data_IF_809418960335
#
_entry.id   IF_809418960335
#
_cell.length_a   1.000
_cell.length_b   1.000
_cell.length_c   1.000
_cell.angle_alpha   90.00
_cell.angle_beta   90.00
_cell.angle_gamma   90.00
#
_symmetry.space_group_name_H-M   'P 1'
#
loop_
_entity.id
_entity.type
_entity.pdbx_description
1 polymer ?
#
# COMPACT_ATOMS: atom_id res chain seq x y z
N UNK A 1 -6.79 -11.76 -14.01
CA UNK A 1 -5.50 -11.62 -13.26
C UNK A 1 -6.05 -11.68 -12.24
N UNK A 2 -5.67 -11.56 -11.10
CA UNK A 2 -6.15 -11.67 -9.21
C UNK A 2 -5.34 -10.25 -9.06
N UNK A 3 -6.62 -9.37 -8.22
CA UNK A 3 -6.15 -7.90 -8.10
C UNK A 3 -6.03 -8.48 -6.28
N UNK A 4 -5.53 -7.66 -5.69
CA UNK A 4 -4.82 -7.57 -4.25
C UNK A 4 -5.49 -5.62 -3.93
N UNK A 5 -5.93 -5.84 -2.81
CA UNK A 5 -6.12 -4.27 -1.99
C UNK A 5 -4.61 -4.28 -1.59
N UNK A 6 -4.01 -3.05 -1.48
CA UNK A 6 -3.01 -2.22 -0.88
C UNK A 6 -3.00 -2.91 1.00
N UNK A 7 -4.09 -3.35 1.76
CA UNK A 7 -4.20 -3.79 2.88
C UNK A 7 -3.67 -5.48 2.49
N UNK A 8 -3.90 -6.40 1.34
CA UNK A 8 -3.72 -7.79 1.51
C UNK A 8 -2.16 -7.61 1.06
N UNK A 9 -1.73 -6.53 0.20
CA UNK A 9 -0.26 -6.51 0.08
C UNK A 9 0.29 -6.43 1.18
N UNK A 10 0.17 -5.58 2.16
CA UNK A 10 1.20 -5.06 3.07
C UNK A 10 0.65 -6.51 4.26
N UNK A 11 -0.24 -7.04 4.18
CA UNK A 11 -0.67 -8.42 5.60
C UNK A 11 0.50 -9.72 4.80
N UNK A 12 0.82 -9.84 3.99
CA UNK A 12 1.30 -10.73 3.06
C UNK A 12 2.50 -10.62 3.25
N UNK A 13 2.97 -9.30 3.35
CA UNK A 13 4.36 -8.53 3.59
C UNK A 13 4.85 -8.92 5.39
N UNK A 14 3.94 -8.88 6.26
CA UNK A 14 3.89 -9.04 7.32
C UNK A 14 4.14 -7.79 7.92
N UNK A 15 3.87 -6.45 6.97
CA UNK A 15 4.06 -5.54 7.66
C UNK A 15 2.61 -5.00 8.76
N UNK A 16 3.06 -4.17 9.85
CA UNK A 16 2.36 -3.33 10.13
C UNK A 16 1.91 -2.05 9.22
N UNK A 17 0.47 -1.53 9.67
CA UNK A 17 0.56 -0.04 9.10
C UNK A 17 1.46 0.85 9.58
N UNK A 18 2.24 1.28 10.51
CA UNK A 18 3.13 1.83 10.77
C UNK A 18 4.51 1.51 9.80
N UNK A 19 5.13 0.18 10.10
CA UNK A 19 6.09 0.17 8.74
C UNK A 19 6.11 0.18 7.53
N UNK A 20 4.78 -0.10 7.43
CA UNK A 20 4.36 0.59 5.69
C UNK A 20 4.05 1.95 5.22
N UNK A 21 4.05 2.37 6.40
CA UNK A 21 4.05 4.07 6.40
C UNK A 21 5.35 4.52 6.12
N UNK A 22 6.45 3.98 6.97
CA UNK A 22 7.13 4.57 7.05
C UNK A 22 7.89 3.92 5.43
N UNK A 23 7.86 2.88 4.76
CA UNK A 23 8.50 2.78 3.80
C UNK A 23 7.96 3.29 2.64
N UNK A 24 6.73 3.58 2.55
CA UNK A 24 6.21 5.15 1.49
C UNK A 24 6.44 6.29 2.00
N UNK A 25 7.12 6.67 3.25
CA UNK A 25 7.74 8.22 3.35
C UNK A 25 6.68 9.00 4.08
N UNK A 26 5.18 8.22 4.40
CA UNK A 26 4.09 8.88 5.05
C UNK A 26 3.78 8.89 6.26
N UNK A 27 3.25 9.95 6.93
CA UNK A 27 2.41 9.50 8.02
C UNK A 27 1.71 8.18 8.33
N UNK A 28 1.64 7.07 9.46
CA UNK A 28 0.91 6.63 9.52
C UNK A 28 -0.38 6.64 9.57
N UNK A 29 -1.30 8.02 10.31
CA UNK A 29 -2.29 7.93 9.82
C UNK A 29 -3.22 8.53 8.57
N UNK A 30 -2.10 8.57 7.30
CA UNK A 30 -2.12 9.14 5.96
C UNK A 30 -2.46 7.90 5.69
N UNK A 31 -1.74 6.84 6.00
CA UNK A 31 -1.42 5.69 5.13
C UNK A 31 -2.75 4.63 5.83
N UNK A 32 -3.33 4.70 6.61
CA UNK A 32 -4.52 4.59 7.79
C UNK A 32 -5.95 4.58 7.07
N UNK A 33 -5.98 6.15 6.97
CA UNK A 33 -6.71 6.81 6.57
C UNK A 33 -6.84 6.30 4.97
N UNK A 34 -5.76 5.76 4.02
CA UNK A 34 -5.87 5.44 2.47
C UNK A 34 -6.33 3.92 2.73
N UNK A 35 -6.02 3.16 3.46
CA UNK A 35 -6.25 1.22 3.74
C UNK A 35 -7.54 1.31 3.89
N UNK A 36 -8.03 2.31 4.94
CA UNK A 36 -9.71 2.47 5.20
C UNK A 36 -10.34 3.00 4.24
N UNK A 37 -9.53 3.26 3.03
CA UNK A 37 -10.66 4.35 2.06
C UNK A 37 -11.26 5.32 2.29
N UNK A 38 -10.66 6.34 2.88
CA UNK A 38 -10.98 7.51 3.01
C UNK A 38 -10.39 9.23 2.61
N UNK A 39 -8.96 8.25 2.09
CA UNK A 39 -8.46 9.10 0.96
C UNK A 39 -7.72 7.84 -0.06
N UNK A 40 -7.37 8.54 -1.48
CA UNK A 40 -7.10 7.62 -2.44
C UNK A 40 -5.27 8.27 -2.40
N UNK A 41 -4.67 6.59 -2.91
CA UNK A 41 -3.82 6.68 -3.32
C UNK A 41 -3.08 7.44 -4.39
N UNK A 42 -1.77 8.04 -4.14
CA UNK A 42 -1.36 8.73 -5.06
C UNK A 42 -0.48 7.56 -6.22
N UNK A 43 -0.12 7.72 -7.13
CA UNK A 43 0.46 7.23 -8.27
C UNK A 43 2.13 6.53 -8.38
N UNK A 44 3.13 7.46 -6.79
CA UNK A 44 3.62 7.55 -6.42
C UNK A 44 4.41 6.31 -5.39
N UNK A 45 2.90 6.74 -4.52
CA UNK A 45 2.59 5.41 -3.68
C UNK A 45 2.17 4.22 -4.04
N UNK A 46 1.54 3.70 -5.25
CA UNK A 46 1.33 3.04 -5.97
C UNK A 46 3.00 2.12 -6.71
N UNK A 47 3.54 2.74 -6.79
CA UNK A 47 4.79 2.47 -7.51
C UNK A 47 5.80 2.35 -6.67
N UNK A 48 5.99 2.64 -5.30
CA UNK A 48 6.55 2.26 -4.77
C UNK A 48 6.42 0.77 -3.92
N UNK A 49 4.72 0.95 -3.35
CA UNK A 49 4.26 -0.13 -3.16
C UNK A 49 4.84 -1.86 -4.31
N UNK A 50 4.18 -1.34 -5.22
CA UNK A 50 4.59 -2.27 -6.31
C UNK A 50 6.30 -2.77 -6.05
N UNK A 51 7.29 -1.84 -5.88
CA UNK A 51 8.03 -2.09 -5.83
C UNK A 51 8.43 -3.12 -4.72
N UNK A 52 7.84 -2.83 -3.69
CA UNK A 52 8.39 -3.58 -2.30
C UNK A 52 7.74 -4.80 -2.50
N UNK A 53 6.55 -5.10 -3.01
CA UNK A 53 5.96 -6.05 -3.00
C UNK A 53 6.26 -7.15 -4.42
N UNK A 54 6.57 -6.58 -5.61
CA UNK A 54 7.23 -7.31 -6.21
C UNK A 54 5.82 -7.33 -7.64
N UNK A 55 4.98 -6.46 -7.64
CA UNK A 55 4.05 -6.40 -8.36
C UNK A 55 3.53 -5.52 -9.44
N UNK A 56 3.57 -5.64 -10.60
CA UNK A 56 2.75 -5.11 -10.97
C UNK A 56 1.33 -4.08 -11.08
N UNK A 57 0.83 -2.78 -11.20
CA UNK A 57 0.41 -1.64 -10.86
C UNK A 57 -0.82 -2.76 -11.45
N UNK A 58 -1.34 -3.14 -12.46
CA UNK A 58 -2.69 -4.08 -12.98
C UNK A 58 -3.16 -4.73 -11.73
N UNK A 59 -1.63 -5.27 -10.86
CA UNK A 59 -2.34 -6.53 -9.92
C UNK A 59 -2.82 -5.59 -8.16
N UNK A 60 -3.00 -4.23 -8.89
CA UNK A 60 -3.77 -3.38 -7.24
C UNK A 60 -4.85 -3.10 -7.46
N UNK A 61 -5.88 -3.40 -6.63
CA UNK A 61 -7.48 -2.59 -6.97
C UNK A 61 -7.83 -1.61 -5.36
#
# INVERSE_FOLDING_TARGET
MKKFSVKAIRVNLGLTQEEMAKELSISVRAYTDKENGKSKWYWDEILKICEIAELSPEQIK
#
